data_IF_607336423792
#
_entry.id   IF_607336423792
#
_cell.length_a   1.000
_cell.length_b   1.000
_cell.length_c   1.000
_cell.angle_alpha   90.00
_cell.angle_beta   90.00
_cell.angle_gamma   90.00
#
_symmetry.space_group_name_H-M   'P 1'
#
loop_
_entity.id
_entity.type
_entity.pdbx_description
1 polymer ?
#
# COMPACT_ATOMS: atom_id res chain seq x y z
N UNK A 1 40.73 55.66 5.71
CA UNK A 1 40.19 54.16 6.37
C UNK A 1 39.64 54.41 7.78
N UNK A 2 38.37 53.44 7.43
CA UNK A 2 37.23 53.53 8.80
C UNK A 2 37.29 52.41 9.29
N UNK A 3 37.68 52.69 10.69
CA UNK A 3 37.63 51.65 12.07
C UNK A 3 36.70 52.11 12.65
N UNK A 4 35.53 50.91 12.88
CA UNK A 4 34.39 50.91 13.32
C UNK A 4 34.44 49.49 14.07
N UNK A 5 34.97 49.67 15.67
CA UNK A 5 34.57 48.93 16.33
C UNK A 5 33.67 48.23 17.32
N UNK A 6 33.64 46.83 17.17
CA UNK A 6 32.32 45.91 17.37
C UNK A 6 32.31 45.92 19.17
N UNK A 7 30.87 46.26 19.57
CA UNK A 7 30.12 45.47 20.61
C UNK A 7 29.33 45.56 21.05
N UNK A 8 28.10 44.45 20.47
CA UNK A 8 27.46 44.48 21.36
C UNK A 8 26.10 44.80 22.03
N UNK A 9 24.80 43.82 22.10
CA UNK A 9 23.31 43.80 22.67
C UNK A 9 23.24 42.15 22.28
N UNK A 10 23.12 41.19 23.36
CA UNK A 10 22.26 40.04 23.25
C UNK A 10 21.01 40.75 23.22
N UNK A 11 20.00 40.46 22.35
CA UNK A 11 18.75 40.36 22.59
C UNK A 11 18.32 39.11 22.20
N UNK A 12 17.78 38.37 23.83
CA UNK A 12 16.48 37.69 24.30
C UNK A 12 16.41 36.75 23.17
N UNK A 13 15.97 35.37 22.99
CA UNK A 13 15.63 34.01 22.90
C UNK A 13 13.99 34.52 22.68
N UNK A 14 13.78 34.30 21.23
CA UNK A 14 12.13 34.19 20.78
C UNK A 14 11.91 32.85 20.67
N UNK A 15 11.99 31.59 21.35
CA UNK A 15 11.31 30.61 21.44
C UNK A 15 9.95 30.79 20.56
N UNK A 16 9.24 31.15 19.37
CA UNK A 16 8.05 30.89 19.34
C UNK A 16 7.70 29.28 18.64
N UNK A 17 7.91 28.57 19.74
CA UNK A 17 7.61 26.92 18.96
C UNK A 17 6.30 27.01 18.77
N UNK A 18 5.92 27.44 17.33
CA UNK A 18 5.02 28.08 16.55
C UNK A 18 4.68 26.12 16.36
N UNK A 19 3.78 25.32 17.30
CA UNK A 19 3.53 23.87 17.48
C UNK A 19 2.46 23.70 16.21
N UNK A 20 2.97 23.15 15.19
CA UNK A 20 2.29 22.96 14.05
C UNK A 20 1.15 21.51 14.21
N UNK A 21 0.49 21.90 14.66
CA UNK A 21 -1.09 20.95 14.52
C UNK A 21 -0.77 20.53 13.19
N UNK A 22 -0.50 19.14 12.72
CA UNK A 22 -0.47 18.79 11.70
C UNK A 22 -1.74 17.98 12.05
N UNK A 23 -2.58 17.96 11.26
CA UNK A 23 -3.86 17.35 11.29
C UNK A 23 -3.28 15.43 10.52
N UNK A 24 -3.04 14.76 11.57
CA UNK A 24 -2.20 13.70 11.11
C UNK A 24 -3.58 12.90 10.42
N UNK A 25 -4.14 13.25 9.39
CA UNK A 25 -5.09 12.53 8.90
C UNK A 25 -4.62 10.99 8.60
N UNK A 26 -5.36 10.32 9.90
CA UNK A 26 -5.25 8.64 9.96
C UNK A 26 -5.54 8.10 8.56
N UNK A 27 -4.56 7.94 7.76
CA UNK A 27 -5.02 7.05 6.67
C UNK A 27 -5.79 5.65 6.65
N UNK A 28 -6.85 6.30 7.18
CA UNK A 28 -7.94 4.52 7.12
C UNK A 28 -7.60 3.91 6.88
N UNK A 29 -7.20 2.56 7.24
CA UNK A 29 -7.54 1.33 5.92
C UNK A 29 -8.57 1.25 5.38
N UNK A 30 -8.95 2.04 4.99
CA UNK A 30 -10.20 1.64 4.05
C UNK A 30 -9.62 1.09 2.57
N UNK A 31 -10.30 0.20 2.12
CA UNK A 31 -10.73 -0.45 0.89
C UNK A 31 -11.55 0.38 -0.16
N UNK A 32 -10.86 0.44 -1.52
CA UNK A 32 -11.47 1.03 -2.87
C UNK A 32 -12.66 0.00 -2.74
N UNK A 33 -13.91 0.42 -3.30
CA UNK A 33 -15.28 -0.46 -3.48
C UNK A 33 -14.48 -1.42 -4.38
N UNK A 34 -15.28 -2.94 -4.02
CA UNK A 34 -14.71 -3.97 -5.16
C UNK A 34 -16.21 -4.77 -5.31
N UNK A 35 -16.39 -5.03 -5.92
CA UNK A 35 -17.53 -5.89 -6.44
C UNK A 35 -16.86 -7.57 -6.63
N UNK A 36 -17.90 -8.44 -6.00
CA UNK A 36 -17.44 -9.94 -6.46
C UNK A 36 -17.83 -10.10 -8.02
N UNK A 37 -16.54 -10.62 -8.80
CA UNK A 37 -16.55 -11.30 -9.87
C UNK A 37 -15.50 -10.32 -10.52
N UNK A 38 -15.67 -9.43 -10.47
CA UNK A 38 -14.93 -8.67 -11.14
C UNK A 38 -13.35 -8.70 -11.44
N UNK A 39 -12.94 -8.29 -12.29
CA UNK A 39 -10.95 -8.61 -12.90
C UNK A 39 -10.34 -7.93 -11.85
N UNK A 40 -9.45 -8.60 -11.49
CA UNK A 40 -8.68 -8.35 -10.10
C UNK A 40 -7.53 -7.24 -10.64
N UNK A 41 -6.96 -7.01 -12.06
CA UNK A 41 -6.25 -6.22 -12.61
C UNK A 41 -7.48 -4.73 -12.29
N UNK A 42 -8.29 -4.06 -12.64
CA UNK A 42 -9.48 -3.60 -12.55
C UNK A 42 -9.58 -3.02 -11.10
N UNK A 43 -9.54 -4.17 -10.55
CA UNK A 43 -9.17 -4.12 -8.17
C UNK A 43 -7.92 -3.28 -8.01
N UNK A 44 -6.77 -3.65 -8.23
CA UNK A 44 -5.57 -3.89 -8.16
C UNK A 44 -5.04 -2.17 -8.84
N UNK A 45 -5.57 -1.73 -9.89
CA UNK A 45 -5.57 -0.48 -10.43
C UNK A 45 -6.29 0.60 -9.23
N UNK A 46 -7.11 -0.01 -8.76
CA UNK A 46 -8.04 0.95 -7.82
C UNK A 46 -7.37 0.84 -6.15
N UNK A 47 -6.58 -0.11 -6.42
CA UNK A 47 -5.62 -0.37 -4.75
C UNK A 47 -4.85 0.96 -4.93
N UNK A 48 -3.67 0.57 -5.59
CA UNK A 48 -3.14 1.50 -6.04
C UNK A 48 -3.41 2.91 -5.90
N UNK A 49 -4.24 3.23 -6.10
CA UNK A 49 -4.83 4.56 -6.34
C UNK A 49 -4.93 5.47 -5.51
N UNK A 50 -5.75 3.98 -4.26
CA UNK A 50 -6.22 4.71 -3.23
C UNK A 50 -4.75 4.52 -1.79
N UNK A 51 -4.20 4.82 -2.65
CA UNK A 51 -2.58 4.59 -1.90
C UNK A 51 -2.18 3.16 -0.72
N UNK A 52 -2.71 2.34 -1.18
CA UNK A 52 -2.22 0.67 -0.92
C UNK A 52 -1.04 0.58 -1.49
N UNK A 53 0.00 -0.12 -1.65
CA UNK A 53 1.27 -0.75 -1.57
C UNK A 53 1.09 -2.24 -2.02
N UNK A 54 1.22 -2.96 -3.24
CA UNK A 54 1.55 -4.54 -3.04
C UNK A 54 2.88 -4.52 -2.42
N UNK A 55 2.43 -5.73 -1.48
CA UNK A 55 3.29 -6.55 -0.47
C UNK A 55 3.73 -7.74 -0.82
N UNK A 56 5.01 -7.76 -0.68
CA UNK A 56 5.54 -9.23 -1.15
C UNK A 56 5.97 -9.79 -0.01
N UNK A 57 5.47 -10.89 0.62
CA UNK A 57 5.62 -11.57 1.35
C UNK A 57 6.84 -12.49 1.59
N UNK A 58 7.22 -12.23 2.69
CA UNK A 58 8.94 -13.09 2.55
C UNK A 58 8.81 -14.60 2.35
N UNK A 59 7.47 -15.09 2.30
CA UNK A 59 6.98 -16.40 2.18
C UNK A 59 6.12 -16.83 1.13
N UNK A 60 6.29 -15.83 0.38
CA UNK A 60 5.25 -15.56 -1.18
C UNK A 60 5.68 -17.02 -2.35
N UNK A 61 5.19 -17.87 -2.69
CA UNK A 61 5.16 -18.59 -3.53
C UNK A 61 5.86 -17.91 -4.66
N UNK A 62 6.47 -18.88 -6.23
CA UNK A 62 7.18 -18.43 -6.85
C UNK A 62 5.81 -18.38 -8.11
N UNK A 63 5.40 -17.01 -8.30
CA UNK A 63 4.47 -17.37 -9.99
C UNK A 63 5.67 -17.65 -11.10
N UNK A 64 4.70 -18.57 -11.83
CA UNK A 64 4.94 -18.93 -13.23
C UNK A 64 4.96 -18.00 -14.30
N UNK A 65 5.69 -17.87 -15.11
CA UNK A 65 5.95 -16.71 -16.33
C UNK A 65 4.79 -16.70 -16.96
N UNK A 66 4.25 -18.15 -17.25
CA UNK A 66 2.53 -18.30 -18.14
C UNK A 66 1.38 -18.27 -17.22
N UNK A 67 1.49 -18.10 -15.74
CA UNK A 67 0.12 -17.60 -14.92
C UNK A 67 0.48 -16.29 -15.12
N UNK A 68 -0.97 -15.90 -16.28
CA UNK A 68 -1.38 -15.03 -16.11
C UNK A 68 -2.56 -14.10 -14.89
N UNK A 69 -2.71 -15.03 -13.84
CA UNK A 69 -3.33 -14.34 -12.58
C UNK A 69 -2.37 -13.77 -11.94
N UNK A 70 -1.02 -14.54 -11.64
CA UNK A 70 -0.15 -13.69 -10.90
C UNK A 70 0.65 -13.07 -11.69
N UNK A 71 1.12 -13.03 -12.65
CA UNK A 71 2.47 -12.85 -13.58
C UNK A 71 2.32 -11.44 -13.19
N UNK A 72 3.84 -10.40 -13.20
CA UNK A 72 3.60 -9.37 -12.71
C UNK A 72 2.83 -8.66 -11.74
N UNK A 73 2.57 -9.48 -10.44
CA UNK A 73 1.77 -9.02 -9.43
C UNK A 73 2.70 -9.75 -8.02
N UNK A 74 3.02 -8.70 -7.93
CA UNK A 74 4.71 -8.94 -6.69
C UNK A 74 3.88 -9.34 -5.22
N UNK A 75 2.61 -8.41 -5.32
CA UNK A 75 1.58 -9.25 -4.19
C UNK A 75 1.07 -10.40 -4.08
N UNK A 76 1.21 -11.26 -4.82
CA UNK A 76 0.90 -12.48 -4.78
C UNK A 76 1.74 -13.14 -3.92
N UNK A 77 0.85 -14.01 -2.76
CA UNK A 77 1.59 -15.34 -1.66
C UNK A 77 1.45 -16.47 -2.32
N UNK A 78 0.53 -17.18 -2.77
CA UNK A 78 0.20 -18.25 -3.08
C UNK A 78 -1.04 -18.06 -4.26
N UNK A 79 -0.99 -18.81 -5.49
CA UNK A 79 -2.40 -19.55 -6.40
C UNK A 79 -2.55 -21.12 -6.27
N UNK A 80 -3.61 -21.34 -6.05
CA UNK A 80 -4.26 -22.60 -6.41
C UNK A 80 -4.20 -23.11 -7.45
N UNK A 81 -3.45 -24.20 -7.87
CA UNK A 81 -3.44 -25.17 -9.04
C UNK A 81 -4.60 -25.92 -9.30
N UNK A 82 -5.63 -26.24 -8.68
CA UNK A 82 -6.57 -26.52 -9.79
C UNK A 82 -7.63 -26.35 -8.64
N UNK A 83 -9.14 -26.70 -8.69
CA UNK A 83 -10.39 -26.36 -8.12
C UNK A 83 -11.17 -24.96 -9.10
N UNK A 84 -10.98 -24.25 -7.87
CA UNK A 84 -11.58 -22.59 -8.01
C UNK A 84 -10.52 -21.88 -8.45
N UNK A 85 -9.23 -22.02 -8.58
CA UNK A 85 -7.97 -21.44 -8.90
C UNK A 85 -7.29 -20.24 -8.29
N UNK A 86 -7.91 -20.18 -7.18
CA UNK A 86 -8.15 -18.89 -5.87
C UNK A 86 -6.82 -18.81 -5.95
N UNK A 87 -5.93 -17.12 -6.00
CA UNK A 87 -4.77 -16.46 -5.29
C UNK A 87 -5.30 -15.59 -4.13
N UNK A 88 -4.24 -15.26 -3.23
CA UNK A 88 -4.17 -14.71 -2.75
C UNK A 88 -3.48 -13.11 -2.83
N UNK A 89 -3.42 -12.20 -2.73
CA UNK A 89 -2.65 -11.19 -2.64
C UNK A 89 -2.61 -10.20 -1.71
N UNK A 90 -1.70 -9.73 -0.85
CA UNK A 90 -1.48 -8.87 -0.02
C UNK A 90 -1.21 -7.74 -0.35
N UNK A 91 -1.31 -6.44 0.13
CA UNK A 91 -1.61 -5.07 0.36
C UNK A 91 -1.17 -4.52 1.40
N UNK A 92 -0.54 -3.23 1.67
CA UNK A 92 -0.64 -2.26 2.77
C UNK A 92 -0.58 -0.70 2.45
N UNK A 93 -0.99 -0.78 3.55
CA UNK A 93 -1.39 1.24 3.75
C UNK A 93 -0.90 1.43 5.11
N UNK A 94 0.18 2.41 5.00
CA UNK A 94 0.62 2.75 6.69
C UNK A 94 0.88 1.40 7.40
N UNK A 95 0.45 1.15 8.59
CA UNK A 95 0.30 -0.28 9.63
C UNK A 95 -0.61 -1.13 8.80
N UNK A 96 -1.03 -1.24 8.36
CA UNK A 96 -2.75 -1.92 7.66
C UNK A 96 -1.98 -2.79 6.55
N UNK A 97 -2.04 -4.20 7.23
CA UNK A 97 -2.30 -4.76 5.62
C UNK A 97 -3.51 -5.90 5.69
N UNK A 98 -3.69 -6.11 4.68
CA UNK A 98 -4.81 -6.68 3.61
C UNK A 98 -4.66 -7.55 2.94
N UNK A 99 -5.04 -8.82 2.74
CA UNK A 99 -5.37 -9.89 1.62
C UNK A 99 -6.59 -9.76 0.96
N UNK A 100 -6.48 -9.71 -0.44
CA UNK A 100 -7.08 -10.15 -1.21
C UNK A 100 -7.57 -11.43 -2.16
N UNK A 101 -8.50 -12.59 -1.53
CA UNK A 101 -8.72 -13.10 -2.54
C UNK A 101 -9.61 -13.48 -3.38
N UNK A 102 -9.23 -14.27 -4.78
CA UNK A 102 -9.51 -14.33 -6.31
C UNK A 102 -10.28 -15.86 -6.24
N UNK A 103 -10.83 -15.46 -7.70
CA UNK A 103 -11.04 -17.11 -8.11
C UNK A 103 -10.81 -16.93 -9.72
N UNK A 104 -10.59 -18.25 -10.33
CA UNK A 104 -10.84 -18.12 -11.62
C UNK A 104 -9.50 -18.84 -11.90
N UNK A 105 -9.60 -19.85 -13.19
CA UNK A 105 -8.53 -20.55 -12.97
C UNK A 105 -7.01 -19.94 -14.24
N UNK A 106 -7.87 -19.29 -15.04
CA UNK A 106 -7.38 -18.74 -16.36
C UNK A 106 -7.55 -17.30 -16.06
N UNK A 107 -7.98 -16.27 -15.54
CA UNK A 107 -7.84 -15.49 -14.99
C UNK A 107 -8.62 -15.10 -13.36
N UNK A 108 -8.15 -13.75 -12.59
CA UNK A 108 -8.43 -13.54 -11.20
C UNK A 108 -9.43 -12.96 -11.58
N UNK A 109 -10.31 -13.34 -10.22
CA UNK A 109 -11.30 -12.18 -10.23
C UNK A 109 -11.54 -12.40 -8.63
N UNK A 110 -11.64 -10.94 -8.60
CA UNK A 110 -11.83 -10.56 -7.16
C UNK A 110 -12.95 -11.88 -6.33
N UNK A 111 -12.93 -11.90 -5.05
CA UNK A 111 -14.00 -12.94 -4.71
C UNK A 111 -14.25 -12.18 -3.02
N UNK A 112 -13.16 -12.10 -2.54
CA UNK A 112 -13.73 -11.51 -0.95
C UNK A 112 -12.34 -10.56 -0.36
N UNK A 113 -12.30 -10.12 0.34
CA UNK A 113 -11.41 -9.45 1.42
C UNK A 113 -11.35 -11.05 2.80
N UNK A 114 -9.54 -11.18 3.01
CA UNK A 114 -9.80 -13.11 3.09
C UNK A 114 -8.82 -11.98 3.99
N UNK A 115 -8.50 -13.29 5.41
CA UNK A 115 -7.34 -13.14 6.18
C UNK A 115 -5.64 -13.09 5.84
N UNK A 116 -5.43 -11.94 5.91
CA UNK A 116 -3.86 -11.86 5.94
C UNK A 116 -3.38 -13.24 5.48
#
# INVERSE_FOLDING_TARGET
MSNIPKRVTRFLAFCMAMCLLVPSASATGDLPRMTKGEDYGAVRARMIQAGWKPYHAPDADRCSAYDARCVNRPEMVACAGTGVGACKFLWKKGAHTRALCTAGETRAVFFAVCEP
#
